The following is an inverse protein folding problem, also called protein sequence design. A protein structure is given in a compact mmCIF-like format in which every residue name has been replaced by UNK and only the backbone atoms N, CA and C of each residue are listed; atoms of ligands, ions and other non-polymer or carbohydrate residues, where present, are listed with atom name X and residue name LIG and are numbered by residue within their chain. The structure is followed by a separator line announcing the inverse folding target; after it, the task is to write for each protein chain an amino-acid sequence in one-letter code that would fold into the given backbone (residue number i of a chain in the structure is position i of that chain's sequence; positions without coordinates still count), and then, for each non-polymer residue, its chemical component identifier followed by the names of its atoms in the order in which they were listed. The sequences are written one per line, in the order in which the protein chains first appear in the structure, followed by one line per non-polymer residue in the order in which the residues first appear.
data_IF_504627105242
#
_entry.id   IF_504627105242
#
_cell.length_a   1.000
_cell.length_b   1.000
_cell.length_c   1.000
_cell.angle_alpha   90.00
_cell.angle_beta   90.00
_cell.angle_gamma   90.00
#
_symmetry.space_group_name_H-M   'P 1'
#
loop_
_entity.id
_entity.type
_entity.pdbx_description
1 polymer ?
#
# COMPACT_ATOMS: atom_id res chain seq x y z
N UNK A 1 8.15 -17.35 -3.27
CA UNK A 1 9.21 -16.85 -2.65
C UNK A 1 9.52 -18.34 -2.03
N UNK A 2 10.93 -19.00 -2.14
CA UNK A 2 11.05 -20.13 -1.82
C UNK A 2 11.26 -20.51 -0.38
N UNK A 3 10.83 -21.14 0.15
CA UNK A 3 11.51 -20.83 1.61
C UNK A 3 11.23 -22.23 2.71
N UNK A 4 11.86 -22.70 3.69
CA UNK A 4 11.42 -23.50 4.41
C UNK A 4 11.12 -22.96 6.22
N UNK A 5 9.57 -23.24 6.60
CA UNK A 5 9.07 -22.59 7.79
C UNK A 5 8.92 -23.98 8.95
N UNK A 6 9.47 -23.53 9.65
CA UNK A 6 9.42 -24.19 10.94
C UNK A 6 7.31 -24.19 11.98
N UNK A 7 6.61 -24.46 12.07
CA UNK A 7 5.09 -24.31 11.82
C UNK A 7 4.99 -24.24 13.64
N UNK A 8 4.24 -23.47 13.88
CA UNK A 8 3.88 -23.59 15.90
C UNK A 8 3.76 -25.18 16.33
N UNK A 9 4.52 -25.80 16.54
CA UNK A 9 4.32 -27.52 17.30
C UNK A 9 4.77 -28.14 16.56
N UNK A 10 5.35 -28.00 15.46
CA UNK A 10 5.84 -28.48 14.37
C UNK A 10 7.44 -29.16 14.76
N UNK A 11 7.96 -30.52 14.45
CA UNK A 11 9.05 -31.09 14.85
C UNK A 11 9.76 -31.11 13.52
N UNK A 12 9.45 -30.77 12.65
CA UNK A 12 10.55 -30.34 11.29
C UNK A 12 9.44 -29.30 10.64
N UNK A 13 10.23 -28.87 9.54
CA UNK A 13 10.48 -27.95 8.82
C UNK A 13 9.44 -28.52 7.79
N UNK A 14 8.46 -27.35 7.31
CA UNK A 14 7.66 -27.66 6.21
C UNK A 14 8.18 -26.97 4.72
N UNK A 15 8.45 -27.13 3.58
CA UNK A 15 8.42 -26.09 2.54
C UNK A 15 7.16 -25.45 1.71
N UNK A 16 7.39 -24.43 1.47
CA UNK A 16 6.16 -23.63 1.29
C UNK A 16 7.18 -22.49 0.05
N UNK A 17 6.41 -22.67 -1.04
CA UNK A 17 6.13 -21.93 -2.24
C UNK A 17 5.31 -21.18 -2.33
N UNK A 18 5.71 -19.53 -2.48
CA UNK A 18 4.66 -18.43 -2.13
C UNK A 18 5.03 -17.33 -3.39
N UNK A 19 4.39 -17.59 -4.39
CA UNK A 19 4.42 -16.50 -5.55
C UNK A 19 3.55 -15.54 -5.07
N UNK A 20 3.80 -13.94 -5.66
CA UNK A 20 2.88 -13.22 -5.28
C UNK A 20 3.08 -12.06 -6.35
N UNK A 21 2.01 -11.74 -7.23
CA UNK A 21 1.93 -10.10 -8.17
C UNK A 21 0.60 -9.13 -7.92
N UNK A 22 1.64 -8.01 -8.42
CA UNK A 22 0.48 -7.31 -7.58
C UNK A 22 0.23 -5.95 -9.18
N UNK A 23 -0.89 -5.29 -8.74
CA UNK A 23 -0.99 -4.12 -9.71
C UNK A 23 -1.66 -2.93 -9.08
N UNK A 24 -1.78 -1.83 -9.29
CA UNK A 24 -2.24 -0.09 -8.89
C UNK A 24 -2.69 0.47 -10.55
N UNK A 25 -3.92 0.86 -9.88
CA UNK A 25 -4.37 1.60 -10.47
C UNK A 25 -4.22 3.32 -10.09
N UNK A 26 -3.76 4.50 -10.60
CA UNK A 26 -4.04 5.38 -9.88
C UNK A 26 -4.41 6.80 -10.72
N UNK A 27 -5.58 7.76 -10.45
CA UNK A 27 -5.77 8.76 -10.91
C UNK A 27 -5.70 9.94 -10.06
N UNK A 28 -5.01 11.02 -10.98
CA UNK A 28 -5.04 12.33 -9.82
C UNK A 28 -5.43 13.60 -11.20
N UNK A 29 -6.50 14.59 -10.15
CA UNK A 29 -6.78 15.61 -10.43
C UNK A 29 -6.80 16.86 -9.77
N UNK A 30 -6.47 17.62 -11.04
CA UNK A 30 -6.21 19.25 -10.68
C UNK A 30 -7.60 20.13 -11.03
N UNK A 31 -8.08 20.44 -10.51
CA UNK A 31 -9.66 21.22 -10.44
C UNK A 31 -9.51 22.23 -10.58
N UNK A 32 -8.39 22.75 -10.06
CA UNK A 32 -7.73 24.24 -9.40
C UNK A 32 -6.06 24.37 -9.48
N UNK A 33 -6.10 25.72 -9.78
CA UNK A 33 -4.54 25.76 -9.56
C UNK A 33 -3.76 25.44 -7.83
N UNK A 34 -3.14 24.96 -7.75
CA UNK A 34 -2.65 24.39 -5.95
C UNK A 34 -3.55 23.15 -5.68
N UNK A 35 -4.18 22.72 -6.15
CA UNK A 35 -5.48 22.24 -5.70
C UNK A 35 -5.22 20.42 -6.11
N UNK A 36 -4.99 19.47 -5.91
CA UNK A 36 -5.45 18.09 -6.41
C UNK A 36 -5.94 17.35 -5.61
N UNK A 37 -6.83 16.11 -6.10
CA UNK A 37 -6.93 15.24 -5.25
C UNK A 37 -6.95 13.84 -5.94
N UNK A 38 -6.83 12.77 -5.47
CA UNK A 38 -6.25 11.48 -5.84
C UNK A 38 -6.96 10.47 -5.55
N UNK A 39 -6.98 9.15 -6.16
CA UNK A 39 -7.75 7.87 -5.82
C UNK A 39 -6.50 7.31 -6.38
N UNK A 40 -6.06 5.95 -5.85
CA UNK A 40 -5.47 4.96 -6.09
C UNK A 40 -5.98 3.43 -5.75
N UNK A 41 -6.01 2.42 -6.13
CA UNK A 41 -6.21 0.97 -5.94
C UNK A 41 -5.33 0.16 -6.29
N UNK A 42 -4.78 -0.62 -5.03
CA UNK A 42 -3.58 -1.20 -5.29
C UNK A 42 -4.62 -3.14 -5.15
N UNK A 43 -3.94 -3.51 -5.74
CA UNK A 43 -4.42 -5.40 -5.75
C UNK A 43 -3.12 -6.23 -5.67
N UNK A 44 -2.98 -7.07 -5.00
CA UNK A 44 -1.93 -7.99 -5.02
C UNK A 44 -2.94 -9.77 -4.81
N UNK A 45 -2.25 -10.43 -5.85
CA UNK A 45 -2.81 -11.95 -6.28
C UNK A 45 -1.22 -12.88 -5.16
N UNK A 46 -2.15 -13.96 -4.66
CA UNK A 46 -1.23 -14.17 -3.38
C UNK A 46 -1.55 -15.83 -3.91
N UNK A 47 -0.50 -16.64 -3.91
CA UNK A 47 -0.35 -17.91 -3.90
C UNK A 47 -1.05 -18.75 -2.68
N UNK A 48 -1.79 -19.53 -2.96
CA UNK A 48 -2.10 -20.68 -1.75
C UNK A 48 -0.83 -21.40 -1.00
N UNK A 49 -0.25 -20.65 0.51
CA UNK A 49 0.79 -21.88 0.58
C UNK A 49 0.27 -23.26 0.83
N UNK A 50 -0.80 -23.74 0.79
CA UNK A 50 -1.77 -24.91 1.54
C UNK A 50 -2.40 -24.70 2.74
N UNK A 51 -2.85 -25.59 3.57
CA UNK A 51 -3.92 -25.94 4.26
C UNK A 51 -3.14 -25.74 5.75
N UNK A 52 -2.12 -26.19 5.66
CA UNK A 52 -1.13 -26.19 6.49
C UNK A 52 -0.18 -25.31 6.95
N UNK A 53 -0.78 -23.99 6.43
CA UNK A 53 -0.38 -22.98 6.81
C UNK A 53 -1.34 -21.87 7.46
N UNK A 54 -2.46 -22.71 7.70
CA UNK A 54 -3.72 -21.63 8.06
C UNK A 54 -3.79 -21.37 9.74
N UNK A 55 -3.86 -19.43 9.74
CA UNK A 55 -3.89 -19.39 11.02
C UNK A 55 -2.42 -18.87 11.75
N UNK A 56 -1.36 -18.75 10.31
CA UNK A 56 -0.36 -18.48 10.63
C UNK A 56 -0.07 -17.02 9.87
N UNK A 57 0.90 -16.59 9.92
CA UNK A 57 1.28 -15.19 8.97
C UNK A 57 1.58 -15.73 7.48
N UNK A 58 1.85 -16.78 7.25
CA UNK A 58 2.05 -17.08 5.83
C UNK A 58 0.31 -17.49 5.06
N UNK A 59 -0.66 -17.12 6.25
CA UNK A 59 -2.19 -17.62 5.81
C UNK A 59 -2.38 -16.21 4.82
N UNK A 60 -2.73 -16.71 3.30
CA UNK A 60 -3.35 -15.74 2.17
C UNK A 60 -5.19 -15.18 2.65
N UNK A 61 -5.66 -16.09 3.74
CA UNK A 61 -6.77 -15.38 4.28
C UNK A 61 -7.98 -15.90 3.46
N UNK A 62 -7.63 -16.53 2.45
CA UNK A 62 -8.44 -17.09 1.08
C UNK A 62 -9.18 -15.86 -0.06
N UNK A 63 -8.25 -14.70 -0.14
CA UNK A 63 -8.72 -13.59 -0.64
C UNK A 63 -7.60 -13.06 -1.39
N UNK A 64 -7.21 -12.14 -2.36
CA UNK A 64 -6.37 -11.51 -3.11
C UNK A 64 -6.76 -9.88 -2.32
N UNK A 65 -5.88 -9.40 -1.87
CA UNK A 65 -6.23 -8.32 -0.79
C UNK A 65 -5.61 -6.92 -1.33
N UNK A 66 -7.06 -6.11 -1.33
CA UNK A 66 -7.20 -5.10 -2.09
C UNK A 66 -6.57 -4.05 -0.74
N UNK A 67 -6.19 -2.21 -1.66
CA UNK A 67 -5.89 -1.19 -0.91
C UNK A 67 -6.54 -0.14 -1.57
N UNK A 68 -7.18 0.54 -0.98
CA UNK A 68 -7.86 1.89 -1.35
C UNK A 68 -6.88 3.18 -0.85
N UNK A 69 -6.73 4.40 -1.43
CA UNK A 69 -6.41 5.37 -0.80
C UNK A 69 -6.81 6.87 -1.72
N UNK A 70 -7.37 7.57 -0.61
CA UNK A 70 -8.02 8.80 -0.99
C UNK A 70 -6.71 9.41 -0.75
N UNK A 71 -6.34 10.96 -1.48
CA UNK A 71 -5.63 11.91 -1.40
C UNK A 71 -6.38 13.28 -1.76
N UNK A 72 -5.94 14.18 -0.92
CA UNK A 72 -6.23 15.45 -1.19
C UNK A 72 -4.93 16.64 -0.90
N UNK A 73 -4.42 17.17 -1.95
CA UNK A 73 -3.11 18.15 -1.44
C UNK A 73 -3.56 19.81 -2.04
N UNK A 74 -3.15 20.21 -1.18
CA UNK A 74 -2.96 21.83 -1.38
C UNK A 74 -1.66 22.18 -1.18
N UNK A 75 -0.74 23.35 -2.22
CA UNK A 75 -0.05 23.78 -2.47
C UNK A 75 0.36 24.93 -2.32
N UNK A 76 0.97 25.21 -0.85
CA UNK A 76 0.97 26.86 -0.82
C UNK A 76 1.61 27.87 -1.41
N UNK A 77 2.87 27.28 -1.94
CA UNK A 77 3.92 27.73 -2.94
C UNK A 77 4.57 26.36 -3.85
N UNK A 78 5.42 26.70 -4.61
CA UNK A 78 6.37 26.40 -5.45
C UNK A 78 6.77 25.07 -4.70
N UNK A 79 7.05 25.28 -3.12
CA UNK A 79 8.08 24.42 -2.49
C UNK A 79 7.48 23.87 -1.43
N UNK A 80 6.18 24.30 -1.18
CA UNK A 80 5.26 23.45 0.05
C UNK A 80 4.13 23.34 -0.62
N UNK A 81 3.63 21.59 -0.11
CA UNK A 81 2.74 21.04 0.13
C UNK A 81 1.68 20.77 1.48
N UNK A 82 0.54 20.52 1.45
CA UNK A 82 -0.02 19.91 2.32
C UNK A 82 -0.74 18.79 1.67
N UNK A 83 -0.59 17.43 2.19
CA UNK A 83 -1.06 16.37 1.71
C UNK A 83 -2.02 15.84 3.11
N UNK A 84 -3.59 15.62 2.29
CA UNK A 84 -4.43 14.62 3.30
C UNK A 84 -4.04 13.35 2.79
N UNK A 85 -4.18 12.26 3.18
CA UNK A 85 -4.76 11.20 2.51
C UNK A 85 -5.10 10.26 3.74
N UNK A 86 -5.92 9.30 2.86
CA UNK A 86 -7.13 8.06 3.91
C UNK A 86 -6.98 6.77 3.36
N UNK A 87 -6.25 6.01 3.87
CA UNK A 87 -6.24 4.40 3.28
C UNK A 87 -7.58 3.62 3.90
N UNK A 88 -7.96 2.36 3.19
CA UNK A 88 -8.00 1.66 3.95
C UNK A 88 -8.09 -0.05 3.18
N UNK A 89 -7.38 -0.58 4.02
CA UNK A 89 -6.49 -2.07 3.86
C UNK A 89 -6.98 -3.35 3.76
N UNK A 90 -7.40 -3.84 3.38
CA UNK A 90 -7.68 -5.10 3.42
C UNK A 90 -6.95 -6.33 3.00
N UNK A 91 -6.26 -6.33 3.78
CA UNK A 91 -4.85 -7.51 3.51
C UNK A 91 -4.78 -8.47 4.94
N UNK A 92 -5.74 -7.76 5.92
CA UNK A 92 -5.61 -8.65 7.23
C UNK A 92 -6.69 -9.26 7.33
N UNK A 93 -6.93 -9.80 8.60
CA UNK A 93 -8.11 -10.65 9.23
C UNK A 93 -9.31 -9.36 9.36
N UNK A 94 -8.70 -8.12 9.42
CA UNK A 94 -9.87 -6.75 9.50
C UNK A 94 -9.47 -5.72 8.71
N UNK A 95 -10.01 -5.06 8.33
CA UNK A 95 -9.65 -4.15 7.27
C UNK A 95 -9.63 -2.76 8.37
N UNK A 96 -8.26 -2.35 8.11
CA UNK A 96 -7.14 -1.13 8.85
C UNK A 96 -7.82 0.10 7.68
N UNK A 97 -7.99 1.08 8.76
CA UNK A 97 -7.94 2.53 7.98
C UNK A 97 -7.08 3.61 8.38
N UNK A 98 -6.37 4.31 7.92
CA UNK A 98 -5.20 4.94 8.48
C UNK A 98 -5.58 6.85 7.56
N UNK A 99 -5.56 7.24 8.28
CA UNK A 99 -5.25 8.87 8.33
C UNK A 99 -3.78 9.37 8.22
N UNK A 100 -2.83 10.00 6.98
CA UNK A 100 -1.89 10.61 7.19
C UNK A 100 -1.73 11.99 6.84
N UNK A 101 -1.41 13.10 7.67
CA UNK A 101 -1.29 14.60 7.26
C UNK A 101 0.09 14.67 7.21
N UNK A 102 0.47 15.13 5.61
CA UNK A 102 1.68 15.42 5.50
C UNK A 102 2.29 17.09 5.48
N UNK A 103 3.48 17.30 5.96
CA UNK A 103 3.46 18.81 5.13
C UNK A 103 5.30 18.39 4.23
N UNK A 104 5.17 18.64 3.22
CA UNK A 104 6.29 18.37 2.23
C UNK A 104 6.86 19.94 1.76
N UNK A 105 7.93 19.97 2.30
CA UNK A 105 8.81 21.03 1.81
C UNK A 105 10.02 21.25 0.87
N UNK A 106 10.22 21.90 -0.15
CA UNK A 106 11.33 21.59 -1.22
C UNK A 106 12.13 22.50 -0.33
N UNK A 107 13.40 22.02 -0.33
CA UNK A 107 14.57 23.21 0.08
C UNK A 107 15.50 22.76 -1.17
N UNK A 108 15.92 24.04 -2.03
CA UNK A 108 17.15 24.38 -2.74
C UNK A 108 17.21 25.19 -3.44
N UNK A 109 18.17 25.82 -4.10
CA UNK A 109 18.13 26.87 -5.17
C UNK A 109 17.98 26.80 -6.70
N UNK A 110 17.07 28.03 -6.29
CA UNK A 110 16.15 28.06 -8.03
C UNK A 110 16.75 28.19 -9.54
N UNK A 111 16.96 26.73 -10.38
CA UNK A 111 16.67 26.95 -11.82
C UNK A 111 16.13 26.82 -12.30
N UNK A 112 14.95 27.68 -12.88
CA UNK A 112 13.87 27.52 -13.85
C UNK A 112 13.24 26.41 -14.60
N UNK A 113 12.54 25.46 -13.42
CA UNK A 113 11.44 24.52 -13.70
C UNK A 113 10.74 24.59 -12.43
N UNK A 114 9.50 24.19 -13.21
CA UNK A 114 8.24 23.78 -12.18
C UNK A 114 8.70 22.39 -11.74
N UNK A 115 8.05 22.16 -10.65
CA UNK A 115 7.80 20.84 -9.77
C UNK A 115 6.24 20.44 -9.34
#
# INVERSE_FOLDING_TARGET
EHGTYLLPGATASTSANIDSNGWYAQLIYQWKPRWRAGLRIDGLSLDDPGTQFAGTELDSLGDDPLRYALMFDYSHSEFSRIRLQFNRDESGLKSDNQFILQYIMSIGAHGAHQF
#
